data_IF_688480970600
#
_entry.id   IF_688480970600
#
_cell.length_a   1.000
_cell.length_b   1.000
_cell.length_c   1.000
_cell.angle_alpha   90.00
_cell.angle_beta   90.00
_cell.angle_gamma   90.00
#
_symmetry.space_group_name_H-M   'P 1'
#
loop_
_entity.id
_entity.type
_entity.pdbx_description
1 polymer ?
#
# COMPACT_ATOMS: atom_id res chain seq x y z
N UNK A 1 12.04 -9.88 -7.85
CA UNK A 1 11.16 -8.75 -8.16
C UNK A 1 11.40 -8.38 -6.54
N UNK A 2 10.75 -9.14 -5.41
CA UNK A 2 10.76 -8.70 -4.36
C UNK A 2 11.73 -8.14 -3.42
N UNK A 3 13.11 -8.19 -3.60
CA UNK A 3 13.95 -7.50 -2.99
C UNK A 3 14.12 -6.20 -3.52
N UNK A 4 14.13 -5.66 -4.86
CA UNK A 4 13.98 -4.91 -5.87
C UNK A 4 12.81 -3.90 -5.43
N UNK A 5 11.70 -4.51 -5.04
CA UNK A 5 10.64 -3.61 -4.86
C UNK A 5 10.90 -2.90 -3.44
N UNK A 6 11.75 -3.85 -2.57
CA UNK A 6 11.39 -4.14 -1.10
C UNK A 6 12.64 -2.63 -0.69
N UNK A 7 13.72 -2.56 -2.06
CA UNK A 7 14.88 -1.54 -2.08
C UNK A 7 14.87 0.06 -2.27
N UNK A 8 14.18 -0.22 -3.38
CA UNK A 8 13.26 1.04 -3.82
C UNK A 8 12.09 1.67 -3.79
N UNK A 9 10.95 0.80 -3.06
CA UNK A 9 9.89 1.53 -3.01
C UNK A 9 9.95 1.19 -1.42
N UNK A 10 10.48 0.45 -0.43
CA UNK A 10 10.29 -0.03 0.80
C UNK A 10 8.83 -0.99 1.39
N UNK A 11 8.47 -1.97 -0.08
CA UNK A 11 7.16 -2.45 -0.39
C UNK A 11 7.19 -3.76 0.32
N UNK A 12 6.37 -4.37 0.68
CA UNK A 12 6.11 -5.91 0.25
C UNK A 12 4.72 -6.11 -0.94
N UNK A 13 5.50 -7.50 -1.79
CA UNK A 13 4.71 -7.38 -2.84
C UNK A 13 4.13 -8.72 -3.22
N UNK A 14 2.93 -9.28 -4.08
CA UNK A 14 2.80 -10.72 -4.16
C UNK A 14 2.17 -10.20 -5.83
N UNK A 15 2.25 -11.02 -6.47
CA UNK A 15 1.40 -11.50 -8.15
C UNK A 15 -0.22 -11.93 -7.74
N UNK A 16 -0.68 -10.45 -7.79
CA UNK A 16 -2.47 -10.67 -7.24
C UNK A 16 -3.00 -10.27 -8.88
N UNK A 17 -4.41 -10.27 -9.07
CA UNK A 17 -5.32 -9.47 -10.24
C UNK A 17 -5.00 -8.57 -10.29
N UNK A 18 -5.17 -7.92 -8.83
CA UNK A 18 -4.88 -6.18 -9.42
C UNK A 18 -3.62 -5.45 -9.27
N UNK A 19 -2.62 -6.62 -9.42
CA UNK A 19 -1.29 -5.63 -9.07
C UNK A 19 -0.69 -4.79 -10.11
N UNK A 20 -1.16 -4.41 -11.12
CA UNK A 20 -0.97 -2.80 -11.52
C UNK A 20 -1.75 -1.57 -11.14
N UNK A 21 -2.73 -1.30 -10.68
CA UNK A 21 -3.49 -1.11 -9.57
C UNK A 21 -2.33 -0.84 -7.99
N UNK A 22 -2.08 -2.00 -7.41
CA UNK A 22 -0.57 -2.33 -6.41
C UNK A 22 0.16 -1.11 -6.76
N UNK A 23 1.19 -1.75 -8.12
CA UNK A 23 2.63 -0.91 -8.35
C UNK A 23 1.85 0.46 -8.94
N UNK A 24 0.87 1.05 -8.99
CA UNK A 24 0.37 2.24 -8.83
C UNK A 24 1.01 2.88 -7.57
N UNK A 25 -0.41 2.37 -6.59
CA UNK A 25 -0.49 2.83 -5.20
C UNK A 25 0.98 3.34 -4.67
N UNK A 26 1.65 2.07 -5.16
CA UNK A 26 3.22 1.91 -4.11
C UNK A 26 4.16 3.33 -4.73
N UNK A 27 4.35 3.56 -5.93
CA UNK A 27 4.63 4.48 -6.50
C UNK A 27 4.48 5.95 -5.82
N UNK A 28 3.45 5.89 -6.34
CA UNK A 28 2.44 7.06 -5.18
C UNK A 28 2.90 7.07 -3.99
N UNK A 29 2.72 6.26 -3.22
CA UNK A 29 3.35 6.13 -1.70
C UNK A 29 4.46 6.31 -1.18
N UNK A 30 5.43 6.30 -2.62
CA UNK A 30 6.88 6.18 -2.52
C UNK A 30 6.90 8.03 -2.62
N UNK A 31 6.60 8.61 -3.79
CA UNK A 31 6.88 9.96 -3.83
C UNK A 31 5.91 10.90 -2.38
N UNK A 32 5.00 10.59 -2.06
CA UNK A 32 3.99 10.80 -0.97
C UNK A 32 5.16 10.74 -0.12
N UNK A 33 5.88 9.66 0.41
CA UNK A 33 6.69 9.56 1.83
C UNK A 33 7.96 10.76 1.48
N UNK A 34 8.42 10.53 -0.04
CA UNK A 34 9.95 11.74 -0.10
C UNK A 34 9.49 13.11 -0.75
N UNK A 35 7.96 13.29 -0.66
CA UNK A 35 7.18 14.78 0.16
C UNK A 35 7.52 15.35 0.94
N UNK A 36 6.72 14.35 2.00
CA UNK A 36 6.57 14.87 3.42
C UNK A 36 8.38 14.61 3.78
N UNK A 37 9.30 13.86 3.52
CA UNK A 37 10.67 14.36 4.63
C UNK A 37 10.83 15.79 4.29
N UNK A 38 10.40 16.57 3.21
CA UNK A 38 10.72 17.96 2.33
C UNK A 38 9.78 19.04 2.98
N UNK A 39 8.76 18.66 3.74
CA UNK A 39 7.65 19.22 4.45
C UNK A 39 6.23 20.01 3.39
N UNK A 40 6.64 18.76 2.29
CA UNK A 40 5.34 18.97 1.01
C UNK A 40 4.41 18.17 1.57
N UNK A 41 3.27 17.97 1.11
CA UNK A 41 2.26 17.19 0.41
C UNK A 41 1.92 16.94 -0.75
N UNK A 42 1.10 15.80 -0.97
CA UNK A 42 0.22 15.58 -2.45
C UNK A 42 -0.50 15.50 -2.83
N UNK A 43 -1.26 16.15 -3.77
CA UNK A 43 -2.70 15.59 -4.19
C UNK A 43 -2.09 14.76 -5.62
N UNK A 44 -2.78 13.44 -5.54
CA UNK A 44 -3.01 13.39 -6.93
C UNK A 44 -4.19 13.25 -8.04
N UNK A 45 -3.48 13.83 -9.14
CA UNK A 45 -4.37 14.44 -10.28
C UNK A 45 -4.88 13.00 -10.64
N UNK A 46 -4.21 12.51 -11.23
CA UNK A 46 -4.22 10.65 -12.08
C UNK A 46 -3.47 9.81 -12.01
N UNK A 47 -3.62 8.84 -11.68
CA UNK A 47 -2.81 7.53 -11.92
C UNK A 47 -3.18 6.26 -12.74
N UNK A 48 -2.27 6.20 -13.81
CA UNK A 48 -2.39 4.98 -14.67
C UNK A 48 -1.32 3.79 -14.59
N UNK A 49 -1.70 2.68 -14.81
CA UNK A 49 -0.92 1.63 -15.35
C UNK A 49 -1.29 1.32 -16.65
N UNK A 50 -0.52 1.25 -17.79
CA UNK A 50 -0.99 0.61 -18.85
C UNK A 50 0.28 -0.14 -19.07
N UNK A 51 0.20 -0.92 -19.86
CA UNK A 51 1.40 -2.51 -20.12
C UNK A 51 2.38 -2.71 -19.15
N UNK A 52 3.47 -2.00 -19.38
CA UNK A 52 4.87 -2.13 -18.80
C UNK A 52 5.13 -0.74 -17.78
N UNK A 53 4.15 0.38 -18.05
CA UNK A 53 4.39 1.63 -17.24
C UNK A 53 3.09 1.99 -15.68
N UNK A 54 3.84 2.81 -14.93
CA UNK A 54 3.03 3.31 -14.17
C UNK A 54 3.20 4.90 -14.39
N UNK A 55 2.24 5.71 -15.07
CA UNK A 55 2.13 6.83 -14.74
C UNK A 55 1.42 7.75 -13.61
N UNK A 56 2.28 8.72 -12.70
CA UNK A 56 1.55 9.65 -11.65
C UNK A 56 1.55 11.46 -12.20
N UNK A 57 0.64 11.40 -11.86
CA UNK A 57 0.70 12.89 -11.89
C UNK A 57 0.02 13.74 -10.61
N UNK A 58 0.86 14.55 -9.68
CA UNK A 58 0.43 14.78 -8.65
C UNK A 58 0.90 16.41 -8.33
N UNK A 59 -0.16 16.91 -7.98
CA UNK A 59 0.43 18.22 -7.13
C UNK A 59 1.17 18.23 -6.23
N UNK A 60 2.20 19.29 -6.23
CA UNK A 60 2.88 18.84 -4.81
C UNK A 60 2.57 19.89 -3.65
N UNK A 61 1.87 20.15 -2.67
CA UNK A 61 1.16 20.76 -1.24
C UNK A 61 2.30 21.46 -0.44
N UNK A 62 2.50 22.41 -0.22
CA UNK A 62 3.42 23.66 0.66
C UNK A 62 2.93 23.60 2.28
N UNK A 63 3.96 23.24 3.08
CA UNK A 63 3.63 23.18 4.27
C UNK A 63 4.06 21.67 5.10
N UNK A 64 4.01 21.70 6.69
CA UNK A 64 4.33 20.89 7.40
C UNK A 64 2.86 19.82 7.44
N UNK A 65 1.95 20.68 7.50
CA UNK A 65 0.12 20.17 8.02
C UNK A 65 -0.36 19.53 6.88
N UNK A 66 0.56 19.82 5.06
CA UNK A 66 0.04 18.90 4.33
C UNK A 66 0.97 17.90 4.38
N UNK A 67 2.21 17.84 4.67
CA UNK A 67 3.18 16.60 4.49
C UNK A 67 2.17 15.49 5.85
N UNK A 68 1.68 16.49 6.77
CA UNK A 68 1.24 15.32 7.74
C UNK A 68 0.12 14.63 7.33
N UNK A 69 -1.16 15.77 6.43
CA UNK A 69 -1.92 14.89 5.81
C UNK A 69 -1.88 13.85 4.86
N UNK A 70 -0.77 14.14 4.39
CA UNK A 70 -0.45 13.38 3.11
C UNK A 70 0.27 12.15 3.38
N UNK A 71 0.91 11.99 4.55
CA UNK A 71 1.58 10.86 5.49
C UNK A 71 0.30 10.29 6.04
N UNK A 72 -0.52 10.55 6.83
CA UNK A 72 -1.73 9.94 6.77
C UNK A 72 -2.51 9.18 6.03
N UNK A 73 -2.51 9.24 4.67
CA UNK A 73 -3.11 8.26 3.78
C UNK A 73 -2.13 6.94 2.95
N UNK A 74 -1.06 6.75 4.24
CA UNK A 74 -0.51 5.86 3.54
C UNK A 74 -0.52 4.57 4.97
N UNK A 75 -1.19 3.72 3.96
CA UNK A 75 -1.66 2.57 4.37
C UNK A 75 -1.15 1.16 4.04
N UNK A 76 -0.92 0.48 5.00
CA UNK A 76 -1.05 -1.19 4.21
C UNK A 76 -2.05 -2.11 3.94
N UNK A 77 -2.09 -2.97 3.15
CA UNK A 77 -3.33 -3.78 2.95
C UNK A 77 -3.07 -5.45 3.24
N UNK A 78 -4.18 -5.52 4.05
CA UNK A 78 -4.23 -6.90 4.45
C UNK A 78 -4.79 -7.73 3.52
N UNK A 79 -4.22 -8.74 2.58
CA UNK A 79 -4.80 -9.56 1.28
C UNK A 79 -4.57 -10.92 1.49
N UNK A 80 -5.56 -11.87 1.30
CA UNK A 80 -6.31 -13.29 1.19
C UNK A 80 -5.46 -13.67 -0.04
N UNK A 81 -3.99 -14.73 0.21
CA UNK A 81 -3.72 -15.08 -1.34
C UNK A 81 -4.46 -16.48 -1.71
N UNK A 82 -5.87 -16.64 -0.64
CA UNK A 82 -6.52 -17.64 -1.42
C UNK A 82 -7.92 -17.30 -2.15
N UNK A 83 -8.75 -16.40 -1.63
CA UNK A 83 -9.97 -15.94 -1.89
C UNK A 83 -9.32 -14.58 -2.30
N UNK A 84 -8.60 -13.84 -2.69
CA UNK A 84 -8.56 -12.19 -3.03
C UNK A 84 -8.86 -11.09 -1.97
N UNK A 85 -9.71 -11.76 -1.03
CA UNK A 85 -10.43 -10.76 0.00
C UNK A 85 -9.07 -9.39 0.57
N UNK A 86 -9.73 -8.70 0.71
CA UNK A 86 -8.43 -7.77 1.19
C UNK A 86 -9.23 -6.44 2.15
N UNK A 87 -8.36 -5.68 2.81
CA UNK A 87 -8.78 -4.48 3.91
C UNK A 87 -7.67 -3.58 3.78
N UNK A 88 -7.87 -2.72 3.97
CA UNK A 88 -7.19 -1.46 5.16
C UNK A 88 -6.48 -1.86 6.13
N UNK A 89 -5.15 -2.06 6.25
CA UNK A 89 -5.07 -2.17 7.97
C UNK A 89 -5.45 -1.02 8.57
N UNK A 90 -6.45 -1.15 9.91
CA UNK A 90 -7.01 -0.48 10.67
C UNK A 90 -5.81 0.85 11.44
N UNK A 91 -6.07 2.17 11.69
CA UNK A 91 -4.59 3.07 12.44
C UNK A 91 -5.24 2.74 13.55
N UNK A 92 -4.06 1.82 14.04
CA UNK A 92 -3.64 1.55 15.66
C UNK A 92 -2.56 1.35 16.06
N UNK A 93 -2.25 1.48 17.44
CA UNK A 93 -0.66 1.99 18.44
C UNK A 93 -0.73 0.17 18.87
N UNK A 94 -1.75 -0.56 18.48
CA UNK A 94 -1.56 -1.50 19.37
C UNK A 94 -1.17 -2.82 18.27
N UNK A 95 -0.15 -3.61 18.25
CA UNK A 95 0.25 -4.27 17.06
C UNK A 95 -0.86 -5.87 17.22
N UNK A 96 -1.46 -6.06 16.18
CA UNK A 96 -2.55 -7.04 16.25
C UNK A 96 -1.56 -8.19 15.85
N UNK A 97 -1.93 -8.73 17.05
CA UNK A 97 -0.93 -10.21 17.00
C UNK A 97 -1.49 -11.42 15.85
N UNK A 98 -2.80 -11.12 15.22
CA UNK A 98 -3.61 -12.20 14.35
C UNK A 98 -3.83 -10.94 13.34
N UNK A 99 -3.18 -10.50 11.93
CA UNK A 99 -3.91 -9.53 11.03
C UNK A 99 -5.11 -10.51 9.82
N UNK A 100 -4.72 -11.72 10.32
CA UNK A 100 -5.99 -12.17 9.23
C UNK A 100 -7.50 -12.29 10.11
N UNK A 101 -7.79 -11.84 11.11
CA UNK A 101 -9.00 -11.42 12.19
C UNK A 101 -9.32 -10.61 11.07
N UNK A 102 -8.67 -9.64 10.69
CA UNK A 102 -9.20 -8.23 9.87
C UNK A 102 -9.92 -8.28 8.88
N UNK A 103 -9.80 -9.79 8.10
CA UNK A 103 -10.37 -10.36 6.78
C UNK A 103 -11.55 -10.36 6.81
N UNK A 104 -12.52 -10.20 6.10
CA UNK A 104 -13.82 -10.86 6.29
C UNK A 104 -14.00 -12.21 5.59
N UNK A 105 -13.30 -13.12 5.51
CA UNK A 105 -13.28 -14.66 5.01
C UNK A 105 -12.74 -14.90 6.07
N UNK A 106 -12.72 -16.70 5.79
CA UNK A 106 -12.95 -17.58 6.59
C UNK A 106 -11.56 -18.43 6.13
N UNK A 107 -11.03 -18.21 5.36
CA UNK A 107 -9.74 -18.94 4.76
C UNK A 107 -8.86 -19.51 5.41
N UNK A 108 -8.70 -18.80 6.53
CA UNK A 108 -7.18 -18.66 7.83
C UNK A 108 -8.02 -20.38 8.69
N UNK A 109 -9.43 -20.41 8.50
CA UNK A 109 -9.66 -21.51 9.22
C UNK A 109 -9.89 -22.62 8.34
N UNK A 110 -10.23 -22.75 7.22
CA UNK A 110 -10.04 -23.57 6.21
C UNK A 110 -8.97 -24.29 5.65
N UNK A 111 -7.73 -23.56 5.21
CA UNK A 111 -6.83 -23.95 4.77
C UNK A 111 -5.73 -24.04 5.83
N UNK A 112 -4.90 -24.88 5.62
CA UNK A 112 -3.06 -24.99 6.26
C UNK A 112 -2.48 -24.02 5.82
N UNK A 113 -1.64 -23.49 6.56
CA UNK A 113 -0.73 -22.02 6.76
C UNK A 113 -0.73 -20.51 6.44
N UNK A 114 -0.06 -19.87 6.28
CA UNK A 114 -0.40 -18.50 6.39
C UNK A 114 -1.03 -17.96 4.83
N UNK A 115 -2.28 -18.00 4.95
CA UNK A 115 -3.44 -17.33 4.05
C UNK A 115 -3.58 -15.87 3.61
N UNK A 116 -2.85 -15.48 4.42
CA UNK A 116 -2.60 -13.54 4.24
C UNK A 116 -1.14 -12.86 4.43
N UNK A 117 -1.42 -11.99 3.80
CA UNK A 117 0.02 -11.27 3.34
C UNK A 117 0.09 -10.24 3.63
N UNK A 118 0.69 -9.38 4.29
CA UNK A 118 0.67 -7.53 4.27
C UNK A 118 1.51 -6.99 2.62
N UNK A 119 0.89 -5.86 2.10
CA UNK A 119 1.12 -5.99 1.20
C UNK A 119 1.27 -4.12 1.20
N UNK A 120 2.06 -3.66 0.62
CA UNK A 120 2.25 -1.77 0.93
C UNK A 120 3.78 -1.54 1.17
N UNK A 121 4.23 -0.50 1.67
CA UNK A 121 3.18 0.42 1.97
C UNK A 121 2.00 1.16 0.85
N UNK A 122 0.87 1.61 0.97
CA UNK A 122 -0.46 1.35 -0.05
C UNK A 122 -0.07 3.25 0.13
N UNK A 123 -0.53 4.05 -1.07
CA UNK A 123 -1.89 5.58 -1.52
C UNK A 123 -2.34 5.13 -1.63
#
# INVERSE_FOLDING_TARGET
AQHVARRHYGCNIVRTEYYKELAARIVVAAVARAAARCNKGIEVLFAVALEHFVLVVARVLRGPTSADETAKKIQYLIHCQWCEERIFQKDGNMVEENPYRQLPCNCHGSMSGKTAIELGPLW
#
